data_IF_682323213377
#
_entry.id   IF_682323213377
#
_cell.length_a   1.000
_cell.length_b   1.000
_cell.length_c   1.000
_cell.angle_alpha   90.00
_cell.angle_beta   90.00
_cell.angle_gamma   90.00
#
_symmetry.space_group_name_H-M   'P 1'
#
loop_
_entity.id
_entity.type
_entity.pdbx_description
1 polymer ?
#
# COMPACT_ATOMS: atom_id res chain seq x y z
N UNK A 1 -7.84 3.15 6.74
CA UNK A 1 -6.44 2.85 6.91
C UNK A 1 -5.76 3.00 7.91
N UNK A 2 -5.41 4.14 8.63
CA UNK A 2 -4.36 4.63 9.91
C UNK A 2 -4.65 4.12 10.74
N UNK A 3 -6.15 3.75 10.76
CA UNK A 3 -6.99 3.03 12.68
C UNK A 3 -6.82 1.44 12.67
N UNK A 4 -6.58 1.04 10.81
CA UNK A 4 -6.67 -0.05 10.65
C UNK A 4 -4.82 -0.77 11.47
N UNK A 5 -3.73 0.12 10.98
CA UNK A 5 -2.55 0.11 11.13
C UNK A 5 -1.86 0.05 12.66
N UNK A 6 -2.52 0.92 13.18
CA UNK A 6 -2.78 1.32 14.75
C UNK A 6 -3.07 0.09 15.36
N UNK A 7 -4.39 -0.32 15.32
CA UNK A 7 -5.09 -0.95 15.74
C UNK A 7 -4.65 -3.02 15.31
N UNK A 8 -3.48 -2.85 14.24
CA UNK A 8 -2.69 -4.15 14.20
C UNK A 8 -1.41 -3.81 14.39
N UNK A 9 -0.82 -3.06 14.58
CA UNK A 9 0.58 -2.65 15.28
C UNK A 9 1.75 -2.44 13.92
N UNK A 10 0.84 -2.61 12.96
CA UNK A 10 1.74 -2.50 11.66
C UNK A 10 1.95 -1.01 11.28
N UNK A 11 3.48 -0.51 10.41
CA UNK A 11 3.80 0.14 9.94
C UNK A 11 3.52 0.61 8.49
N UNK A 12 3.19 1.48 8.47
CA UNK A 12 2.57 1.89 6.56
C UNK A 12 3.24 3.22 6.21
N UNK A 13 3.82 3.22 4.57
CA UNK A 13 4.52 4.20 4.33
C UNK A 13 3.22 4.32 3.01
N UNK A 14 3.18 6.00 2.92
CA UNK A 14 2.26 6.32 1.85
C UNK A 14 3.17 7.23 0.58
N UNK A 15 3.20 6.49 -0.16
CA UNK A 15 4.02 7.29 -1.57
C UNK A 15 2.70 7.99 -2.48
N UNK A 16 3.34 9.21 -2.16
CA UNK A 16 2.14 10.30 -3.09
C UNK A 16 2.81 9.80 -4.37
N UNK A 17 1.95 9.59 -5.90
CA UNK A 17 2.79 9.37 -6.87
C UNK A 17 2.01 11.10 -7.44
N UNK A 18 0.85 11.89 -7.10
CA UNK A 18 0.81 12.75 -7.71
C UNK A 18 1.87 13.87 -7.56
N UNK A 19 2.29 14.26 -6.03
CA UNK A 19 3.59 15.01 -6.10
C UNK A 19 5.16 13.83 -6.62
N UNK A 20 4.93 12.73 -6.62
CA UNK A 20 6.10 12.43 -7.25
C UNK A 20 6.13 12.89 -8.92
N UNK A 21 5.12 12.89 -9.95
CA UNK A 21 5.34 12.88 -10.97
C UNK A 21 5.40 14.73 -10.70
N UNK A 22 5.05 15.58 -10.30
CA UNK A 22 5.26 16.98 -10.34
C UNK A 22 6.79 17.32 -10.12
N UNK A 23 7.83 16.72 -9.39
CA UNK A 23 8.74 16.65 -8.87
C UNK A 23 9.64 15.99 -9.93
N UNK A 24 9.42 15.81 -10.95
CA UNK A 24 9.78 14.67 -11.96
C UNK A 24 11.03 14.08 -11.95
N UNK A 25 10.69 13.32 -10.36
CA UNK A 25 11.10 11.91 -10.00
C UNK A 25 10.82 10.90 -10.94
N UNK A 26 11.44 10.16 -11.16
CA UNK A 26 11.59 8.84 -11.69
C UNK A 26 10.59 7.63 -11.31
N UNK A 27 9.18 8.05 -11.37
CA UNK A 27 8.51 7.35 -10.43
C UNK A 27 7.29 6.28 -11.55
N UNK A 28 7.57 6.61 -12.43
CA UNK A 28 7.54 5.70 -13.84
C UNK A 28 8.19 4.49 -13.18
N UNK A 29 9.76 4.43 -12.93
CA UNK A 29 10.36 3.18 -13.19
C UNK A 29 10.09 2.67 -11.89
N UNK A 30 9.67 3.62 -10.40
CA UNK A 30 9.42 2.91 -9.27
C UNK A 30 7.56 2.29 -9.16
N UNK A 31 6.69 2.93 -10.34
CA UNK A 31 5.47 2.03 -10.71
C UNK A 31 6.07 1.05 -10.94
N UNK A 32 6.70 1.00 -12.19
CA UNK A 32 6.65 -0.41 -13.22
C UNK A 32 7.59 -1.73 -12.34
N UNK A 33 8.64 -1.35 -11.36
CA UNK A 33 9.20 -2.18 -10.40
C UNK A 33 8.47 -2.72 -9.42
N UNK A 34 7.36 -2.27 -8.85
CA UNK A 34 6.69 -2.59 -7.86
C UNK A 34 5.45 -3.10 -8.48
N UNK A 35 5.47 -3.06 -10.30
CA UNK A 35 4.05 -3.56 -11.02
C UNK A 35 2.97 -3.31 -10.97
N UNK A 36 2.70 -1.62 -10.44
CA UNK A 36 1.58 -1.38 -10.16
C UNK A 36 0.77 -0.63 -11.52
N UNK A 37 -0.47 -1.00 -11.83
CA UNK A 37 -0.74 -0.24 -13.01
C UNK A 37 -2.50 0.93 -12.79
N UNK A 38 -2.80 0.40 -11.01
CA UNK A 38 -3.62 1.70 -10.74
C UNK A 38 -3.15 1.47 -9.55
N UNK A 39 -3.48 2.93 -9.57
CA UNK A 39 -3.89 3.89 -8.09
C UNK A 39 -4.87 4.38 -7.91
N UNK A 40 -5.29 4.49 -6.12
CA UNK A 40 -4.54 3.54 -5.11
C UNK A 40 -4.27 2.38 -5.15
N UNK A 41 -3.08 2.07 -4.12
CA UNK A 41 -2.54 0.59 -4.54
C UNK A 41 -2.01 0.40 -3.28
N UNK A 42 -2.60 -0.83 -2.33
CA UNK A 42 -2.16 -1.26 -1.15
C UNK A 42 -1.21 -2.65 -1.35
N UNK A 43 -0.53 -2.69 -0.84
CA UNK A 43 1.01 -4.03 -0.89
C UNK A 43 1.18 -3.65 0.05
N UNK A 44 1.43 -5.17 0.89
CA UNK A 44 1.58 -5.87 2.26
C UNK A 44 2.82 -6.74 1.81
N UNK A 45 4.07 -6.05 2.46
CA UNK A 45 5.80 -6.31 2.28
C UNK A 45 5.80 -7.07 4.06
N UNK A 46 6.44 -8.30 3.77
CA UNK A 46 7.10 -9.35 4.94
C UNK A 46 8.52 -9.91 4.53
N UNK A 47 9.46 -9.04 5.34
CA UNK A 47 11.06 -9.28 5.62
C UNK A 47 11.27 -8.92 4.14
N UNK A 48 10.97 -7.58 3.23
CA UNK A 48 11.52 -6.89 2.36
C UNK A 48 10.88 -7.54 0.70
N UNK A 49 10.05 -8.48 1.17
CA UNK A 49 9.44 -8.64 -0.40
C UNK A 49 7.62 -8.82 -0.01
N UNK A 50 6.97 -8.51 -1.25
CA UNK A 50 5.71 -8.48 -1.29
C UNK A 50 5.29 -9.59 -0.80
N UNK A 51 3.99 -9.85 -0.18
CA UNK A 51 3.80 -10.95 -0.18
C UNK A 51 2.33 -10.92 -0.12
N UNK A 52 1.53 -9.67 -0.07
CA UNK A 52 0.13 -9.41 -0.65
C UNK A 52 -0.19 -8.35 -0.94
N UNK A 53 -1.43 -8.05 -2.12
CA UNK A 53 -1.70 -7.22 -2.27
C UNK A 53 -3.79 -6.88 -2.26
N UNK A 54 -4.04 -5.81 -1.57
CA UNK A 54 -5.06 -5.81 -1.19
C UNK A 54 -6.09 -5.61 -2.47
N UNK A 55 -7.17 -5.94 -2.78
CA UNK A 55 -7.60 -6.04 -3.59
C UNK A 55 -9.45 -5.20 -3.36
N UNK A 56 -9.91 -5.03 -2.04
CA UNK A 56 -10.95 -4.65 -1.54
C UNK A 56 -10.76 -3.10 -1.91
N UNK A 57 -12.26 -2.35 -0.67
CA UNK A 57 -12.28 -0.98 -0.68
C UNK A 57 -11.30 -0.57 0.02
N UNK A 58 -10.47 0.15 -0.73
CA UNK A 58 -9.34 1.28 0.51
C UNK A 58 -9.72 2.34 1.63
N UNK A 59 -11.48 2.83 1.57
CA UNK A 59 -11.88 3.25 2.39
C UNK A 59 -12.67 2.59 3.45
N UNK A 60 -12.98 1.61 2.66
CA UNK A 60 -13.71 0.58 3.99
C UNK A 60 -12.40 -0.04 4.75
N UNK A 61 -12.25 1.04 5.87
CA UNK A 61 -11.26 0.80 7.14
C UNK A 61 -11.68 -1.05 8.00
N UNK A 62 -12.87 -1.41 8.00
CA UNK A 62 -12.88 -2.43 8.59
C UNK A 62 -12.28 -3.32 7.75
N UNK A 63 -12.87 -3.66 6.33
CA UNK A 63 -12.16 -4.57 5.21
C UNK A 63 -10.70 -4.59 5.43
N UNK A 64 -9.99 -3.52 5.27
CA UNK A 64 -8.62 -3.75 5.13
C UNK A 64 -7.81 -3.96 6.24
N UNK A 65 -8.69 -3.79 7.63
CA UNK A 65 -8.47 -4.41 9.31
C UNK A 65 -8.20 -5.78 9.43
N UNK A 66 -9.11 -6.50 8.99
CA UNK A 66 -9.24 -7.81 8.68
C UNK A 66 -8.32 -8.07 7.77
N UNK A 67 -7.59 -7.76 6.61
CA UNK A 67 -7.13 -8.06 5.56
C UNK A 67 -5.80 -8.15 6.32
N UNK A 68 -5.32 -7.13 7.19
CA UNK A 68 -4.37 -7.18 8.02
C UNK A 68 -4.27 -8.05 8.94
N UNK A 69 -4.97 -8.83 9.71
CA UNK A 69 -4.81 -9.21 10.87
C UNK A 69 -5.07 -10.78 9.99
N UNK A 70 -5.07 -10.78 8.67
CA UNK A 70 -4.70 -12.34 8.06
C UNK A 70 -3.22 -12.49 7.83
N UNK A 71 -2.33 -11.66 7.68
CA UNK A 71 -1.18 -11.58 7.24
C UNK A 71 -0.23 -12.51 8.43
N UNK A 72 0.60 -13.02 7.78
CA UNK A 72 2.00 -13.35 8.41
C UNK A 72 2.61 -12.63 8.52
#
# INVERSE_FOLDING_TARGET
MRKALEATKRQGYYYNTDSARKADKNYTEIIKQMNVHVVPTLIYYTRGLETDRYKGDLDDTTQIKEWLQKQK
#
